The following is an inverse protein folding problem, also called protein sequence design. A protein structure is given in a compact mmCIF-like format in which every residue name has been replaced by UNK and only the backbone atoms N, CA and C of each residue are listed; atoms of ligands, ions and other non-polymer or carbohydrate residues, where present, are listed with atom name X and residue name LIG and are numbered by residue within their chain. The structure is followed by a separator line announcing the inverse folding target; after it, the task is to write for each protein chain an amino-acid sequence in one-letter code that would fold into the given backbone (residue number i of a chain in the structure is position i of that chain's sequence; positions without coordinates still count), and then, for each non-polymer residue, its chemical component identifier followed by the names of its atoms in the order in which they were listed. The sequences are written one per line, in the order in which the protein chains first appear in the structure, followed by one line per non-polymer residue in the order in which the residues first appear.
data_IF_290354343490
#
_entry.id   IF_290354343490
#
_cell.length_a   1.000
_cell.length_b   1.000
_cell.length_c   1.000
_cell.angle_alpha   90.00
_cell.angle_beta   90.00
_cell.angle_gamma   90.00
#
_symmetry.space_group_name_H-M   'P 1'
#
loop_
_entity.id
_entity.type
_entity.pdbx_description
1 polymer ?
#
# COMPACT_ATOMS: atom_id res chain seq x y z
N UNK A 1 -32.52 11.14 -11.54
CA UNK A 1 -31.38 12.06 -10.96
C UNK A 1 -30.53 11.17 -10.57
N UNK A 2 -29.21 11.54 -11.39
CA UNK A 2 -28.05 11.01 -11.35
C UNK A 2 -27.31 12.30 -9.83
N UNK A 3 -26.94 11.41 -8.60
CA UNK A 3 -26.49 12.37 -7.53
C UNK A 3 -25.12 11.62 -7.71
N UNK A 4 -24.47 13.22 -8.16
CA UNK A 4 -22.86 13.60 -8.43
C UNK A 4 -22.13 13.31 -7.08
N UNK A 5 -22.40 12.37 -6.57
CA UNK A 5 -21.38 12.16 -5.22
C UNK A 5 -19.54 12.87 -5.62
N UNK A 6 -20.06 14.19 -5.73
CA UNK A 6 -18.48 14.77 -6.38
C UNK A 6 -18.10 15.70 -5.01
N UNK A 7 -18.31 15.40 -3.73
CA UNK A 7 -17.82 15.91 -2.50
C UNK A 7 -16.40 15.51 -2.31
N UNK A 8 -15.82 16.69 -2.49
CA UNK A 8 -13.97 17.41 -2.91
C UNK A 8 -13.49 17.01 -1.62
N UNK A 9 -13.19 15.97 -1.15
CA UNK A 9 -12.22 15.72 -0.20
C UNK A 9 -11.13 16.17 -0.56
N UNK A 10 -10.08 16.62 0.39
CA UNK A 10 -9.03 17.25 0.13
C UNK A 10 -7.87 15.88 0.01
N UNK A 11 -7.21 15.78 -1.06
CA UNK A 11 -6.17 14.23 -1.40
C UNK A 11 -5.20 15.07 -0.10
N UNK A 12 -5.38 13.83 0.56
CA UNK A 12 -3.98 14.08 1.71
C UNK A 12 -3.20 13.84 0.78
N UNK A 13 -2.04 14.57 1.12
CA UNK A 13 -0.45 14.30 0.92
C UNK A 13 0.30 13.63 0.97
N UNK A 14 0.96 12.96 -0.20
CA UNK A 14 1.64 11.84 0.13
C UNK A 14 2.73 12.13 0.71
N UNK A 15 2.99 10.96 1.98
CA UNK A 15 3.92 11.01 2.97
C UNK A 15 4.92 9.63 2.44
N UNK A 16 5.88 10.44 3.01
CA UNK A 16 7.48 9.56 3.12
C UNK A 16 6.69 7.96 3.92
N UNK A 17 7.34 6.59 3.74
CA UNK A 17 6.97 5.45 4.25
C UNK A 17 8.07 6.02 5.42
N UNK A 18 7.55 5.21 6.57
CA UNK A 18 8.56 5.44 7.94
C UNK A 18 9.93 4.26 7.69
N UNK A 19 11.09 4.76 8.11
CA UNK A 19 12.29 3.75 8.23
C UNK A 19 12.12 2.29 8.14
N UNK A 20 11.60 2.33 9.51
CA UNK A 20 11.26 0.40 9.52
C UNK A 20 10.21 -0.30 8.93
N UNK A 21 8.92 0.86 8.24
CA UNK A 21 8.55 -0.19 6.88
C UNK A 21 9.10 -0.24 5.57
N UNK A 22 9.47 0.64 5.25
CA UNK A 22 10.65 0.68 4.38
C UNK A 22 11.70 -0.41 4.01
N UNK A 23 12.45 -0.91 5.54
CA UNK A 23 13.21 -1.78 5.41
C UNK A 23 12.52 -3.42 5.16
N UNK A 24 11.62 -3.02 6.09
CA UNK A 24 10.54 -4.21 5.92
C UNK A 24 9.85 -5.08 4.72
N UNK A 25 9.94 -3.76 3.66
CA UNK A 25 8.99 -3.60 2.49
C UNK A 25 10.46 -4.36 1.73
N UNK A 26 11.43 -3.88 1.77
CA UNK A 26 12.71 -4.18 0.91
C UNK A 26 12.92 -5.16 1.35
N UNK A 27 13.04 -6.26 2.64
CA UNK A 27 13.17 -7.80 3.03
C UNK A 27 12.27 -8.68 2.66
N UNK A 28 11.08 -8.10 2.00
CA UNK A 28 10.32 -8.78 1.40
C UNK A 28 10.82 -8.93 -0.39
N UNK A 29 11.60 -8.35 -0.58
CA UNK A 29 11.63 -8.13 -2.19
C UNK A 29 10.95 -7.21 -2.81
N UNK A 30 10.22 -6.13 -2.14
CA UNK A 30 9.91 -5.05 -2.66
C UNK A 30 10.07 -3.87 -2.91
N UNK A 31 9.62 -2.71 -3.79
CA UNK A 31 9.82 -1.41 -4.09
C UNK A 31 9.56 -0.35 -2.51
N UNK A 32 10.09 0.11 -1.57
CA UNK A 32 9.09 1.24 -0.94
C UNK A 32 8.52 2.22 -0.94
N UNK A 33 9.07 2.43 -2.93
CA UNK A 33 9.05 3.86 -3.13
C UNK A 33 7.50 4.01 -3.87
N UNK A 34 7.22 3.36 -4.05
CA UNK A 34 5.03 2.78 -4.71
C UNK A 34 4.64 4.19 -4.39
N UNK A 35 3.83 4.57 -5.00
CA UNK A 35 2.65 6.06 -4.35
C UNK A 35 1.72 5.00 -3.82
N UNK A 36 1.27 3.70 -3.85
CA UNK A 36 0.46 2.67 -3.09
C UNK A 36 0.58 3.52 -1.49
N UNK A 37 2.04 3.44 -1.04
CA UNK A 37 2.19 3.04 -0.02
C UNK A 37 2.84 4.20 0.45
N UNK A 38 3.20 5.27 -0.11
CA UNK A 38 2.76 6.94 0.27
C UNK A 38 1.38 7.80 0.57
N UNK A 39 0.54 6.62 0.08
CA UNK A 39 -0.55 7.22 0.18
C UNK A 39 -1.43 6.82 1.66
N UNK A 40 -0.89 5.12 1.90
CA UNK A 40 -1.45 4.73 2.69
C UNK A 40 -0.55 5.15 4.22
N UNK A 41 0.46 5.92 4.27
CA UNK A 41 1.35 6.18 5.28
C UNK A 41 0.51 7.08 5.75
N UNK A 42 -0.33 7.67 5.10
CA UNK A 42 -1.27 8.94 6.23
C UNK A 42 -1.78 8.04 7.63
N UNK A 43 -1.55 6.61 7.68
CA UNK A 43 -2.00 5.83 8.44
C UNK A 43 -0.89 4.23 8.84
N UNK A 44 0.41 4.48 9.91
CA UNK A 44 1.35 3.43 9.43
C UNK A 44 1.16 2.63 9.62
N UNK A 45 -0.12 2.59 10.94
CA UNK A 45 -0.20 0.97 11.36
C UNK A 45 -1.07 0.09 9.95
N UNK A 46 -1.70 0.99 9.49
CA UNK A 46 -3.06 0.65 8.23
C UNK A 46 -1.93 0.04 7.15
N UNK A 47 -0.88 0.89 6.83
CA UNK A 47 0.45 0.42 5.52
C UNK A 47 0.90 -0.77 6.30
N UNK A 48 1.23 -0.94 7.64
CA UNK A 48 2.14 -2.28 8.10
C UNK A 48 1.48 -3.53 7.84
N UNK A 49 -0.18 -3.43 8.03
CA UNK A 49 -1.07 -4.66 7.77
C UNK A 49 -1.35 -4.62 6.45
N UNK A 50 -1.52 -3.86 5.30
CA UNK A 50 -1.00 -4.07 4.01
C UNK A 50 -0.33 -4.98 4.08
N UNK A 51 1.22 -4.49 4.15
CA UNK A 51 2.24 -4.97 3.72
C UNK A 51 2.12 -6.34 4.38
N UNK A 52 1.64 -6.89 5.31
CA UNK A 52 1.68 -8.24 5.69
C UNK A 52 0.71 -9.00 5.25
N UNK A 53 -0.39 -8.24 4.61
CA UNK A 53 -1.70 -9.12 3.80
C UNK A 53 -1.05 -9.33 2.35
N UNK A 54 -0.94 -8.26 2.04
CA UNK A 54 -0.35 -8.28 0.36
C UNK A 54 0.80 -9.79 0.34
N UNK A 55 2.17 -9.37 0.91
CA UNK A 55 2.81 -10.33 1.34
C UNK A 55 2.47 -11.50 1.63
N UNK A 56 1.89 -11.61 2.04
CA UNK A 56 0.96 -13.18 2.89
C UNK A 56 0.51 -13.69 1.85
N UNK A 57 -0.26 -13.37 0.58
CA UNK A 57 -0.60 -13.63 -0.42
C UNK A 57 0.33 -13.86 -1.55
N UNK A 58 1.24 -13.33 -1.71
CA UNK A 58 2.53 -13.20 -2.70
C UNK A 58 3.06 -14.87 -1.95
N UNK A 59 3.68 -15.31 -0.90
CA UNK A 59 4.31 -16.24 0.14
C UNK A 59 3.36 -17.38 -0.59
N UNK A 60 1.79 -17.33 -0.24
CA UNK A 60 1.41 -18.34 0.25
C UNK A 60 0.09 -19.03 -0.98
N UNK A 61 0.04 -17.72 -1.93
CA UNK A 61 -0.76 -17.71 -2.76
C UNK A 61 0.11 -17.87 -4.18
N UNK A 62 0.67 -18.86 -4.55
CA UNK A 62 1.37 -19.22 -6.36
C UNK A 62 0.72 -18.95 -7.23
N UNK A 63 -0.09 -18.36 -7.59
CA UNK A 63 -1.06 -18.34 -8.83
C UNK A 63 0.05 -18.18 -9.64
N UNK A 64 -0.11 -19.65 -10.62
CA UNK A 64 0.96 -19.42 -11.59
C UNK A 64 0.97 -18.29 -12.79
N UNK A 65 1.71 -17.60 -13.01
CA UNK A 65 1.75 -16.80 -13.75
C UNK A 65 1.90 -17.20 -15.32
N UNK A 66 1.08 -18.13 -16.01
CA UNK A 66 0.65 -18.32 -16.92
C UNK A 66 -0.16 -17.39 -17.62
N UNK A 67 -0.05 -16.56 -18.27
CA UNK A 67 -1.13 -15.64 -19.41
C UNK A 67 -1.07 -16.89 -20.28
#
# INVERSE_FOLDING_TARGET
MLEENSSGQPRLPLKDVLVELQEKIVNLNGNPNLNLYRIVSNNPIRLSSWIDFAYSIRRDCTTSRQL
#
